data_IF_059492533412
#
_entry.id   IF_059492533412
#
_cell.length_a   1.000
_cell.length_b   1.000
_cell.length_c   1.000
_cell.angle_alpha   90.00
_cell.angle_beta   90.00
_cell.angle_gamma   90.00
#
_symmetry.space_group_name_H-M   'P 1'
#
loop_
_entity.id
_entity.type
_entity.pdbx_description
1 polymer ?
#
# COMPACT_ATOMS: atom_id res chain seq x y z
N UNK A 1 -18.28 11.77 8.11
CA UNK A 1 -17.03 12.81 7.87
C UNK A 1 -16.28 11.98 7.59
N UNK A 2 -15.67 11.64 6.62
CA UNK A 2 -14.81 11.26 6.04
C UNK A 2 -13.44 12.15 6.28
N UNK A 3 -13.43 12.97 6.52
CA UNK A 3 -12.73 14.54 6.74
C UNK A 3 -11.94 14.42 8.39
N UNK A 4 -12.82 14.15 9.29
CA UNK A 4 -11.98 13.53 10.86
C UNK A 4 -10.96 12.18 10.90
N UNK A 5 -11.42 11.21 9.18
CA UNK A 5 -10.60 9.84 9.23
C UNK A 5 -9.29 9.75 9.18
N UNK A 6 -8.64 8.68 10.63
CA UNK A 6 -7.34 8.51 10.56
C UNK A 6 -7.04 7.77 9.08
N UNK A 7 -7.49 6.83 8.93
CA UNK A 7 -7.36 5.88 7.92
C UNK A 7 -8.17 5.69 6.59
N UNK A 8 -7.74 5.37 5.40
CA UNK A 8 -8.67 5.27 4.41
C UNK A 8 -9.09 3.93 4.87
N UNK A 9 -10.49 3.42 4.13
CA UNK A 9 -10.68 2.15 3.55
C UNK A 9 -11.04 2.06 2.08
N UNK A 10 -10.24 1.01 1.47
CA UNK A 10 -10.58 1.07 0.03
C UNK A 10 -8.93 1.19 -0.48
N UNK A 11 -8.70 1.19 -1.96
CA UNK A 11 -7.52 1.68 -2.47
C UNK A 11 -7.61 0.80 -3.90
N UNK A 12 -6.07 0.76 -4.08
CA UNK A 12 -5.47 0.05 -5.40
C UNK A 12 -5.81 -1.77 -4.91
N UNK A 13 -6.50 -2.37 -5.26
CA UNK A 13 -6.49 -3.62 -5.73
C UNK A 13 -5.35 -4.35 -5.43
N UNK A 14 -4.97 -4.91 -4.31
CA UNK A 14 -3.81 -5.81 -3.49
C UNK A 14 -3.47 -7.23 -4.81
N UNK A 15 -4.69 -7.25 -5.39
CA UNK A 15 -4.82 -8.44 -6.45
C UNK A 15 -3.96 -8.71 -7.60
N UNK A 16 -4.26 -7.02 -7.83
CA UNK A 16 -3.32 -6.45 -8.81
C UNK A 16 -1.80 -6.35 -8.36
N UNK A 17 -1.19 -6.08 -7.26
CA UNK A 17 -0.05 -6.11 -7.27
C UNK A 17 0.29 -7.29 -7.10
N UNK A 18 2.62 -6.86 -7.71
CA UNK A 18 3.40 -8.36 -6.75
C UNK A 18 2.99 -8.13 -5.41
N UNK A 19 3.25 -8.88 -4.47
CA UNK A 19 3.09 -8.93 -3.05
C UNK A 19 4.89 -8.76 -2.74
N UNK A 20 5.44 -9.12 -3.49
CA UNK A 20 7.17 -8.90 -3.72
C UNK A 20 7.61 -7.90 -3.71
N UNK A 21 7.51 -7.11 -4.76
CA UNK A 21 8.23 -5.93 -5.33
C UNK A 21 6.79 -4.58 -5.46
N UNK A 22 5.77 -5.09 -5.34
CA UNK A 22 4.71 -3.75 -5.35
C UNK A 22 4.28 -3.34 -6.53
N UNK A 23 4.99 -3.99 -7.47
CA UNK A 23 4.80 -3.74 -8.74
C UNK A 23 3.13 -3.94 -9.80
N UNK A 24 2.67 -3.00 -10.06
CA UNK A 24 1.57 -3.40 -10.95
C UNK A 24 1.53 -4.48 -12.10
N UNK A 25 0.55 -5.43 -11.95
CA UNK A 25 0.56 -6.82 -12.74
C UNK A 25 0.04 -6.02 -13.82
N UNK A 26 -0.42 -4.94 -13.85
CA UNK A 26 -0.93 -4.19 -15.30
C UNK A 26 -0.25 -3.43 -16.29
N UNK A 27 0.55 -2.29 -15.68
CA UNK A 27 1.71 -1.43 -15.89
C UNK A 27 3.04 -1.89 -15.46
N UNK A 28 3.66 -1.98 -16.24
CA UNK A 28 4.89 -2.62 -16.23
C UNK A 28 5.98 -0.66 -15.65
N UNK A 29 6.75 -1.15 -14.74
CA UNK A 29 7.24 0.34 -13.43
C UNK A 29 6.50 0.94 -13.13
N UNK A 30 5.24 0.53 -13.08
CA UNK A 30 4.42 1.59 -11.83
C UNK A 30 4.10 0.34 -10.76
N UNK A 31 4.67 1.26 -9.33
CA UNK A 31 4.39 0.60 -8.29
C UNK A 31 3.53 1.25 -7.44
N UNK A 32 2.70 0.88 -6.28
CA UNK A 32 1.84 1.57 -5.36
C UNK A 32 2.38 1.21 -3.77
N UNK A 33 2.56 1.74 -2.92
CA UNK A 33 2.86 1.39 -1.40
C UNK A 33 1.94 2.94 -0.41
N UNK A 34 2.27 1.79 1.05
CA UNK A 34 1.37 3.02 1.80
C UNK A 34 -0.18 2.90 1.55
N UNK A 35 -0.77 3.55 2.12
CA UNK A 35 -2.32 3.91 2.89
C UNK A 35 -3.28 3.74 0.97
N UNK A 36 -2.11 4.31 -0.30
CA UNK A 36 -2.73 4.25 -1.45
C UNK A 36 -3.39 2.43 -1.54
N UNK A 37 -2.66 1.65 -1.11
CA UNK A 37 -3.11 0.71 -1.57
C UNK A 37 -4.49 -0.06 -0.69
N UNK A 38 -5.42 -1.06 -0.85
CA UNK A 38 -6.30 -1.50 -0.46
C UNK A 38 -6.02 -2.07 0.51
N UNK A 39 -5.59 -1.78 1.95
CA UNK A 39 -5.24 -2.55 3.22
C UNK A 39 -5.44 -1.69 4.30
N UNK A 40 -5.85 -1.60 5.05
CA UNK A 40 -6.30 -1.01 6.71
C UNK A 40 -5.71 -1.63 7.62
N UNK A 41 -5.36 -0.88 8.64
CA UNK A 41 -5.20 -1.34 9.96
C UNK A 41 -5.83 -1.40 10.73
N UNK A 42 -5.78 -2.04 12.06
CA UNK A 42 -6.42 -0.84 13.28
C UNK A 42 -5.09 -0.11 13.64
N UNK A 43 -5.80 0.95 14.35
CA UNK A 43 -4.43 1.91 15.34
C UNK A 43 -3.36 1.25 16.16
N UNK A 44 -2.64 1.92 16.51
CA UNK A 44 -1.12 1.08 17.31
C UNK A 44 0.09 1.01 16.17
N UNK A 45 0.12 1.88 15.28
CA UNK A 45 1.59 1.50 14.58
C UNK A 45 1.19 0.76 13.24
N UNK A 46 0.28 0.23 13.18
CA UNK A 46 0.15 -0.70 11.90
C UNK A 46 0.40 0.12 10.86
N UNK A 47 -0.67 0.81 10.46
CA UNK A 47 -0.65 1.12 9.00
C UNK A 47 0.68 2.21 8.83
N UNK A 48 1.89 2.52 9.87
CA UNK A 48 2.82 3.05 9.22
C UNK A 48 3.73 1.96 8.99
N UNK A 49 4.02 0.47 9.95
CA UNK A 49 4.77 -0.45 9.35
C UNK A 49 3.94 -0.82 7.91
N UNK A 50 3.05 -0.79 7.75
CA UNK A 50 2.21 -1.46 6.60
C UNK A 50 3.01 -0.19 5.46
N UNK A 51 3.38 1.18 5.65
CA UNK A 51 3.74 2.43 4.41
C UNK A 51 5.53 2.00 4.35
N UNK A 52 5.99 1.69 5.39
CA UNK A 52 7.29 1.55 5.68
C UNK A 52 7.62 0.20 5.12
N UNK A 53 6.53 -1.35 4.81
CA UNK A 53 7.03 -2.39 4.55
C UNK A 53 6.82 -2.08 3.23
N UNK A 54 5.55 -1.98 2.74
CA UNK A 54 5.18 -2.13 0.96
C UNK A 54 6.28 -0.53 0.69
N UNK A 55 6.61 0.18 1.14
CA UNK A 55 7.40 1.39 0.78
C UNK A 55 8.86 0.92 0.33
N UNK A 56 9.33 -0.26 1.25
CA UNK A 56 10.79 -0.62 1.20
C UNK A 56 10.67 -1.43 -0.29
N UNK A 57 9.52 -2.49 -0.22
CA UNK A 57 9.45 -3.71 -1.14
C UNK A 57 9.84 -2.66 -2.92
N UNK A 58 8.83 -1.84 -2.96
CA UNK A 58 8.77 -0.97 -3.88
C UNK A 58 10.54 -0.46 -3.96
N UNK A 59 10.72 0.24 -3.56
CA UNK A 59 11.70 1.20 -3.23
C UNK A 59 12.86 -0.18 -3.72
N UNK A 60 13.25 -1.13 -3.20
CA UNK A 60 14.27 -1.99 -3.30
C UNK A 60 13.76 -3.35 -4.73
N UNK A 61 12.57 -3.20 -5.56
CA UNK A 61 12.41 -3.58 -6.93
C UNK A 61 13.45 -3.59 -7.72
N UNK A 62 14.19 -4.93 -7.66
CA UNK A 62 15.23 -4.85 -8.62
C UNK A 62 14.56 -6.63 -9.45
#
# INVERSE_FOLDING_TARGET
>A
PISEAVITSGGVDVNELSPKTMESKLCRNLYFAGEVIDVDAYTGGFNLQIAFSTGFAAGNAQ
#
